data_IF_767878767829
#
_entry.id   IF_767878767829
#
_cell.length_a   1.000
_cell.length_b   1.000
_cell.length_c   1.000
_cell.angle_alpha   90.00
_cell.angle_beta   90.00
_cell.angle_gamma   90.00
#
_symmetry.space_group_name_H-M   'P 1'
#
loop_
_entity.id
_entity.type
_entity.pdbx_description
1 polymer ?
#
# COMPACT_ATOMS: atom_id res chain seq x y z
N UNK A 1 2.90 -4.19 26.35
CA UNK A 1 4.08 -3.28 26.73
C UNK A 1 5.23 -4.31 27.23
N UNK A 2 6.40 -4.49 26.09
CA UNK A 2 7.53 -5.33 27.02
C UNK A 2 8.27 -4.86 28.54
N UNK A 3 7.79 -5.57 29.25
CA UNK A 3 7.88 -5.30 30.84
C UNK A 3 9.34 -5.57 31.55
N UNK A 4 10.25 -5.27 29.89
CA UNK A 4 11.82 -5.06 30.51
C UNK A 4 11.84 -3.69 30.97
N UNK A 5 12.78 -3.99 32.39
CA UNK A 5 13.30 -2.83 32.62
C UNK A 5 15.16 -3.25 32.81
N UNK A 6 15.93 -2.00 32.38
CA UNK A 6 15.35 -1.40 30.99
C UNK A 6 14.63 -1.90 29.66
N UNK A 7 13.97 -0.96 29.41
CA UNK A 7 13.53 -1.05 27.58
C UNK A 7 14.29 -1.57 26.34
N UNK A 8 14.03 -2.47 26.03
CA UNK A 8 15.32 -3.02 24.81
C UNK A 8 14.80 -2.37 23.83
N UNK A 9 15.74 -1.43 23.69
CA UNK A 9 15.31 -0.69 22.01
C UNK A 9 15.30 -1.82 20.77
N UNK A 10 14.57 -1.69 19.97
CA UNK A 10 14.03 -2.48 18.70
C UNK A 10 14.18 -1.94 17.45
N UNK A 11 14.54 -1.88 16.54
CA UNK A 11 14.18 -0.96 15.35
C UNK A 11 13.18 -1.18 14.63
N UNK A 12 12.39 -0.40 14.05
CA UNK A 12 11.11 -0.20 13.54
C UNK A 12 10.79 -1.01 12.60
N UNK A 13 11.48 -1.82 11.64
CA UNK A 13 11.32 -2.22 10.36
C UNK A 13 11.44 -4.48 11.29
N UNK A 14 12.10 -4.25 12.29
CA UNK A 14 12.09 -5.19 12.98
C UNK A 14 10.91 -5.43 13.36
N UNK A 15 10.40 -4.53 14.49
CA UNK A 15 9.14 -4.82 15.01
C UNK A 15 7.82 -4.73 14.03
N UNK A 16 8.03 -3.80 12.95
CA UNK A 16 7.25 -4.55 11.95
C UNK A 16 7.22 -6.07 11.42
N UNK A 17 8.20 -6.02 11.13
CA UNK A 17 8.65 -7.61 10.24
C UNK A 17 8.06 -8.48 11.64
N UNK A 18 8.12 -8.64 13.17
CA UNK A 18 7.57 -9.11 13.79
C UNK A 18 6.24 -9.04 13.86
N UNK A 19 5.61 -8.19 13.92
CA UNK A 19 4.22 -7.76 14.07
C UNK A 19 3.37 -8.76 12.67
N UNK A 20 3.35 -8.62 11.17
CA UNK A 20 3.31 -9.45 10.75
C UNK A 20 3.61 -10.83 10.21
N UNK A 21 4.78 -11.26 10.30
CA UNK A 21 5.05 -12.44 10.89
C UNK A 21 4.59 -14.06 12.27
N UNK A 22 4.42 -13.25 13.22
CA UNK A 22 4.16 -13.88 14.33
C UNK A 22 2.89 -13.28 15.02
N UNK A 23 1.86 -12.67 14.30
CA UNK A 23 0.90 -12.22 14.72
C UNK A 23 0.54 -11.57 15.73
N UNK A 24 1.60 -10.61 15.92
CA UNK A 24 2.28 -9.89 16.87
C UNK A 24 1.72 -8.68 16.72
N UNK A 25 0.65 -7.91 15.71
CA UNK A 25 -0.10 -6.74 15.10
C UNK A 25 -0.27 -5.79 16.23
N UNK A 26 -0.83 -6.05 17.05
CA UNK A 26 -1.40 -4.94 17.89
C UNK A 26 0.16 -5.01 18.85
N UNK A 27 0.81 -5.80 19.51
CA UNK A 27 2.26 -5.33 20.60
C UNK A 27 2.83 -4.22 19.95
N UNK A 28 2.91 -4.63 18.53
CA UNK A 28 4.51 -4.43 17.26
C UNK A 28 3.95 -2.67 16.94
N UNK A 29 2.28 -2.47 16.65
CA UNK A 29 2.23 -1.01 16.47
C UNK A 29 1.77 -0.41 17.90
N UNK A 30 1.80 -0.76 19.16
CA UNK A 30 1.36 -0.16 20.31
C UNK A 30 3.09 0.43 20.49
N UNK A 31 3.91 -0.86 20.51
CA UNK A 31 5.39 -0.46 20.63
C UNK A 31 5.69 0.94 19.96
N UNK A 32 5.57 0.91 18.82
CA UNK A 32 5.80 1.73 17.27
C UNK A 32 5.35 3.26 17.57
N UNK A 33 3.93 3.29 18.10
CA UNK A 33 3.44 4.17 18.55
C UNK A 33 4.03 4.99 19.63
N UNK A 34 4.23 4.50 20.90
CA UNK A 34 4.81 4.25 22.08
C UNK A 34 6.30 5.66 21.63
N UNK A 35 7.31 4.86 20.76
CA UNK A 35 8.64 5.41 20.25
C UNK A 35 8.37 6.55 19.28
N UNK A 36 7.44 6.78 18.93
CA UNK A 36 6.82 8.20 17.83
C UNK A 36 6.78 9.20 18.57
N UNK A 37 5.52 8.81 20.05
CA UNK A 37 5.47 9.90 20.68
C UNK A 37 6.57 9.81 21.70
N UNK A 38 6.82 9.78 21.87
CA UNK A 38 8.31 9.85 23.06
C UNK A 38 9.63 10.74 21.76
N UNK A 39 9.98 10.51 20.63
CA UNK A 39 10.17 11.06 19.91
C UNK A 39 9.70 12.44 19.45
N UNK A 40 8.33 12.45 19.02
CA UNK A 40 7.52 13.65 18.22
C UNK A 40 6.92 13.28 17.06
N UNK A 41 5.60 13.44 17.00
CA UNK A 41 4.84 13.57 15.70
C UNK A 41 5.35 14.17 14.83
N UNK A 42 5.85 15.38 14.99
CA UNK A 42 6.42 16.47 13.91
C UNK A 42 8.01 15.96 13.64
N UNK A 43 8.00 16.36 12.10
CA UNK A 43 9.33 16.33 11.35
C UNK A 43 10.70 17.52 11.63
N UNK A 44 10.04 18.20 12.80
CA UNK A 44 11.05 19.36 13.32
C UNK A 44 12.67 18.66 13.73
N UNK A 45 13.00 18.71 12.54
CA UNK A 45 14.43 18.63 12.74
C UNK A 45 15.11 19.42 13.76
N UNK A 46 14.90 19.45 14.90
CA UNK A 46 15.75 20.16 15.84
C UNK A 46 16.97 18.95 16.25
N UNK A 47 18.57 20.11 15.99
CA UNK A 47 19.93 19.21 15.91
C UNK A 47 19.75 18.87 17.47
N UNK A 48 20.22 17.74 17.71
CA UNK A 48 20.63 17.24 19.14
C UNK A 48 21.86 16.49 19.07
N UNK A 49 22.43 17.34 19.19
CA UNK A 49 23.82 16.52 19.64
C UNK A 49 23.59 15.92 20.59
N UNK A 50 24.17 14.52 20.02
CA UNK A 50 24.24 13.06 21.11
C UNK A 50 25.27 12.38 20.47
N UNK A 51 26.47 11.93 21.28
CA UNK A 51 27.61 10.94 20.75
C UNK A 51 27.11 9.95 21.60
N UNK A 52 26.50 8.58 20.34
CA UNK A 52 26.79 7.44 20.99
C UNK A 52 27.18 6.86 19.59
N UNK A 53 28.22 5.66 19.70
CA UNK A 53 28.97 4.81 19.26
C UNK A 53 28.61 3.88 18.84
N UNK A 54 28.60 2.99 17.14
CA UNK A 54 27.81 1.61 16.68
C UNK A 54 26.40 2.29 16.02
N UNK A 55 25.81 3.13 15.42
CA UNK A 55 24.87 3.28 14.62
C UNK A 55 25.30 2.63 13.09
N UNK A 56 25.04 1.84 12.72
CA UNK A 56 25.26 1.39 11.43
C UNK A 56 23.82 2.60 10.60
N UNK A 57 24.88 3.26 10.04
CA UNK A 57 24.29 4.61 9.21
C UNK A 57 23.18 4.16 8.30
N UNK A 58 21.64 4.17 8.99
CA UNK A 58 20.43 3.81 8.35
C UNK A 58 20.51 5.12 7.21
N UNK A 59 19.86 5.00 5.88
CA UNK A 59 20.01 5.69 4.83
C UNK A 59 18.87 6.96 4.66
N UNK A 60 18.05 6.49 5.89
CA UNK A 60 16.60 6.98 6.51
C UNK A 60 16.65 7.45 8.10
N UNK A 61 16.44 8.36 8.24
CA UNK A 61 16.47 9.00 9.72
C UNK A 61 15.62 8.37 10.70
N UNK A 62 15.76 8.22 11.83
CA UNK A 62 15.31 6.96 12.41
C UNK A 62 13.53 7.13 13.08
N UNK A 63 13.12 8.29 12.65
CA UNK A 63 11.77 9.01 13.37
C UNK A 63 11.49 8.35 12.12
N UNK A 64 11.64 8.65 11.22
CA UNK A 64 11.01 8.26 9.45
C UNK A 64 10.78 7.28 9.46
N UNK A 65 11.78 5.93 9.77
CA UNK A 65 11.32 4.50 9.86
C UNK A 65 10.29 4.28 10.69
N UNK A 66 10.25 5.17 11.58
CA UNK A 66 9.29 4.54 12.55
C UNK A 66 7.58 5.10 12.05
N UNK A 67 7.43 5.99 11.41
CA UNK A 67 6.53 6.85 11.08
C UNK A 67 5.94 5.92 9.94
N UNK A 68 6.87 5.55 9.25
CA UNK A 68 6.93 4.72 7.77
C UNK A 68 6.44 3.00 8.02
N UNK A 69 7.13 2.63 8.89
CA UNK A 69 6.50 1.34 9.57
C UNK A 69 5.13 1.21 10.15
N UNK A 70 4.62 2.29 10.88
CA UNK A 70 3.32 2.31 11.21
C UNK A 70 2.51 2.77 10.43
N UNK A 71 2.41 3.69 9.45
CA UNK A 71 1.92 3.87 8.22
C UNK A 71 1.52 2.89 7.56
N UNK A 72 2.47 1.92 7.51
CA UNK A 72 2.58 0.50 6.67
C UNK A 72 1.19 -0.26 7.79
N UNK A 73 1.79 -0.44 8.56
CA UNK A 73 0.95 -1.58 9.76
C UNK A 73 -0.40 -1.25 9.54
N UNK A 74 -1.41 0.58 10.06
CA UNK A 74 -2.26 0.78 10.11
C UNK A 74 -3.09 0.64 8.60
N UNK A 75 -2.11 0.68 7.31
CA UNK A 75 -2.81 0.28 5.91
C UNK A 75 -3.02 -1.72 5.84
N UNK A 76 -2.05 -1.97 6.60
CA UNK A 76 -2.05 -3.56 6.80
C UNK A 76 -2.99 -4.14 7.66
N UNK A 77 -3.54 -3.31 8.67
CA UNK A 77 -5.06 -3.38 9.52
C UNK A 77 -6.07 -3.04 9.09
N UNK A 78 -6.07 -1.99 7.94
CA UNK A 78 -7.62 -1.16 7.48
C UNK A 78 -7.99 -0.43 8.47
N UNK A 79 -6.96 0.34 9.16
CA UNK A 79 -7.63 1.40 10.30
C UNK A 79 -7.20 2.29 9.50
N UNK A 80 -7.88 3.10 8.41
CA UNK A 80 -7.75 4.11 7.74
C UNK A 80 -8.13 5.59 8.51
N UNK A 81 -8.73 5.72 9.64
CA UNK A 81 -8.69 6.61 10.54
C UNK A 81 -7.59 6.96 11.37
N UNK A 82 -6.99 6.18 11.39
CA UNK A 82 -5.44 6.16 12.30
C UNK A 82 -4.02 6.73 11.49
N UNK A 83 -4.25 5.63 9.75
CA UNK A 83 -3.46 6.20 8.83
C UNK A 83 -3.74 7.49 8.30
N UNK A 84 -5.06 7.98 8.47
CA UNK A 84 -4.98 9.33 7.88
C UNK A 84 -4.80 10.44 8.90
N UNK A 85 -4.88 10.02 10.21
CA UNK A 85 -4.38 11.13 11.78
C UNK A 85 -3.03 10.76 11.30
N UNK A 86 -2.08 10.19 11.31
CA UNK A 86 -0.74 9.68 10.98
C UNK A 86 -0.47 10.57 9.77
N UNK A 87 -0.58 10.69 8.62
CA UNK A 87 -0.90 11.27 7.78
C UNK A 87 -0.55 13.03 8.11
N UNK A 88 -1.68 12.96 7.83
CA UNK A 88 -2.14 14.77 8.63
C UNK A 88 -0.86 15.54 9.49
N UNK A 89 -0.49 14.87 10.32
CA UNK A 89 0.80 15.54 11.06
C UNK A 89 1.88 15.07 10.76
N UNK A 90 2.30 14.32 9.83
CA UNK A 90 3.29 13.87 8.78
C UNK A 90 3.73 14.62 7.99
N UNK A 91 2.97 15.21 7.02
CA UNK A 91 2.88 15.58 5.41
C UNK A 91 3.65 16.72 5.70
N UNK A 92 4.50 17.09 4.50
CA UNK A 92 5.03 18.65 4.32
C UNK A 92 4.32 19.63 3.60
N UNK A 93 3.14 19.07 2.48
CA UNK A 93 2.58 19.40 1.95
C UNK A 93 0.94 19.99 2.64
N UNK A 94 0.63 21.16 2.79
CA UNK A 94 -0.81 21.32 3.34
C UNK A 94 -1.93 20.72 2.54
N UNK A 95 -1.43 20.87 0.88
CA UNK A 95 -2.46 20.38 0.19
C UNK A 95 -2.49 18.60 0.33
N UNK A 96 -1.64 17.91 0.67
CA UNK A 96 -1.57 16.99 0.61
C UNK A 96 -2.67 16.28 2.55
N UNK A 97 -2.75 16.93 3.13
CA UNK A 97 -3.65 16.96 4.51
C UNK A 97 -4.96 17.07 3.83
N UNK A 98 -5.23 18.17 3.54
CA UNK A 98 -6.57 18.22 2.62
C UNK A 98 -6.54 17.50 1.92
N UNK A 99 -6.11 16.88 0.82
CA UNK A 99 -6.87 15.61 -0.10
C UNK A 99 -7.07 14.33 0.93
N UNK A 100 -6.27 14.14 1.74
CA UNK A 100 -6.59 13.18 2.20
C UNK A 100 -8.06 13.32 3.43
N UNK A 101 -8.18 14.40 3.77
CA UNK A 101 -9.16 14.82 4.64
C UNK A 101 -10.30 14.19 3.23
N UNK A 102 -10.15 15.50 2.00
CA UNK A 102 -11.09 14.62 1.08
C UNK A 102 -11.94 13.22 1.03
N UNK A 103 -10.75 12.54 1.09
CA UNK A 103 -10.86 11.19 0.56
C UNK A 103 -11.45 10.42 1.74
N UNK A 104 -11.43 10.91 2.88
CA UNK A 104 -12.07 10.30 4.37
C UNK A 104 -13.34 10.74 4.39
N UNK A 105 -13.77 11.37 3.69
CA UNK A 105 -15.41 12.48 3.44
C UNK A 105 -15.64 11.61 2.19
N UNK A 106 -15.18 10.89 0.96
CA UNK A 106 -15.92 10.27 0.35
C UNK A 106 -15.79 11.34 -0.73
N UNK A 107 -15.53 12.34 -0.61
CA UNK A 107 -15.31 13.60 -2.33
C UNK A 107 -13.76 13.19 -2.83
N UNK A 108 -14.05 12.37 -3.57
CA UNK A 108 -13.11 11.49 -4.61
C UNK A 108 -12.55 12.23 -5.79
N UNK A 109 -13.68 13.51 -6.61
CA UNK A 109 -13.18 14.30 -7.34
C UNK A 109 -12.06 15.45 -6.95
N UNK A 110 -12.60 15.91 -5.41
CA UNK A 110 -11.86 17.40 -4.91
C UNK A 110 -10.24 16.13 -4.57
N UNK A 111 -10.40 14.84 -3.97
CA UNK A 111 -9.43 14.98 -3.64
C UNK A 111 -8.27 14.37 -4.71
N UNK A 112 -8.96 13.80 -5.68
CA UNK A 112 -7.83 14.20 -7.19
C UNK A 112 -7.10 14.91 -7.33
N UNK A 113 -8.25 16.22 -7.80
CA UNK A 113 -7.65 17.17 -8.21
C UNK A 113 -6.85 18.41 -7.22
N UNK A 114 -7.04 17.69 -5.51
CA UNK A 114 -5.76 18.32 -5.02
C UNK A 114 -4.76 17.46 -4.78
N UNK A 115 -4.66 16.08 -5.01
CA UNK A 115 -3.35 15.57 -5.20
C UNK A 115 -2.39 16.11 -6.35
N UNK A 116 -3.16 16.53 -7.47
CA UNK A 116 -2.46 16.93 -8.86
C UNK A 116 -1.92 18.33 -8.59
N UNK A 117 -2.53 19.19 -7.90
CA UNK A 117 -1.97 20.49 -7.22
C UNK A 117 -0.90 20.20 -6.75
N UNK A 118 -1.09 19.25 -5.29
CA UNK A 118 -0.09 18.65 -4.95
C UNK A 118 1.36 18.66 -5.12
N UNK A 119 1.07 17.22 -6.08
CA UNK A 119 2.14 16.89 -7.21
C UNK A 119 2.83 18.26 -8.00
N UNK A 120 2.17 19.46 -8.75
CA UNK A 120 2.79 19.97 -9.54
C UNK A 120 3.26 21.00 -8.82
N UNK A 121 2.66 21.28 -7.30
CA UNK A 121 3.60 22.16 -6.71
C UNK A 121 4.91 21.58 -6.36
N UNK A 122 5.05 20.42 -6.03
CA UNK A 122 6.33 19.75 -5.51
C UNK A 122 6.70 19.69 -6.56
N UNK A 123 6.85 19.50 -7.78
CA UNK A 123 7.19 19.51 -9.08
C UNK A 123 8.14 21.14 -9.43
N UNK A 124 6.69 21.91 -9.08
CA UNK A 124 7.67 23.06 -8.94
C UNK A 124 8.87 24.14 -7.93
N UNK A 125 8.66 23.68 -6.73
CA UNK A 125 9.69 23.19 -5.89
C UNK A 125 11.04 22.46 -5.94
N UNK A 126 10.62 21.40 -6.22
CA UNK A 126 12.13 20.61 -6.83
C UNK A 126 12.97 21.01 -8.00
N UNK A 127 12.13 21.97 -9.36
CA UNK A 127 12.95 22.81 -10.06
C UNK A 127 13.95 24.10 -9.27
N UNK A 128 13.62 24.66 -8.14
CA UNK A 128 13.84 25.70 -7.63
C UNK A 128 14.88 25.31 -6.37
N UNK A 129 14.93 24.29 -5.89
CA UNK A 129 15.28 23.74 -4.56
C UNK A 129 14.92 22.16 -4.45
N UNK A 130 16.75 21.59 -4.61
CA UNK A 130 16.77 20.18 -4.46
C UNK A 130 16.10 19.46 -3.41
N UNK A 131 15.04 18.56 -3.76
CA UNK A 131 14.01 18.39 -2.85
C UNK A 131 15.03 17.05 -2.13
N UNK A 132 14.32 17.27 -0.45
CA UNK A 132 14.43 17.08 0.55
C UNK A 132 13.96 15.37 0.12
N UNK A 133 14.95 14.17 0.52
CA UNK A 133 14.09 13.24 0.58
C UNK A 133 13.77 12.56 1.57
N UNK A 134 13.20 13.48 2.69
CA UNK A 134 11.90 13.24 3.14
C UNK A 134 10.33 13.22 2.57
N UNK A 135 10.23 13.70 1.16
CA UNK A 135 9.39 14.09 0.44
C UNK A 135 9.22 12.70 -0.23
N UNK A 136 9.79 11.82 -0.90
CA UNK A 136 9.94 10.10 -1.54
C UNK A 136 8.43 9.57 -1.15
N UNK A 137 8.14 9.99 0.73
CA UNK A 137 6.92 8.93 0.85
C UNK A 137 5.84 9.39 0.04
N UNK A 138 6.12 11.00 0.17
CA UNK A 138 4.46 11.64 0.21
C UNK A 138 4.18 11.63 -1.58
N UNK A 139 5.30 11.67 -2.71
CA UNK A 139 5.18 11.19 -3.60
C UNK A 139 4.36 9.97 -3.88
N UNK A 140 5.13 8.73 -3.32
CA UNK A 140 4.44 7.86 -3.31
C UNK A 140 2.99 7.51 -3.25
N UNK A 141 2.90 8.48 -1.59
CA UNK A 141 1.22 8.33 -1.41
C UNK A 141 0.51 9.10 -2.59
N UNK A 142 0.85 9.96 -2.67
CA UNK A 142 0.09 11.13 -4.32
C UNK A 142 -0.42 9.94 -5.84
N UNK A 143 0.84 9.40 -5.89
CA UNK A 143 0.18 8.05 -6.91
C UNK A 143 -0.44 6.92 -6.68
N UNK A 144 -0.37 6.40 -5.53
CA UNK A 144 -1.54 5.07 -4.85
C UNK A 144 -2.38 5.92 -4.22
N UNK A 145 -2.91 7.03 -3.77
CA UNK A 145 -4.26 7.51 -3.39
C UNK A 145 -4.94 8.45 -4.79
N UNK A 146 -3.87 8.63 -5.66
CA UNK A 146 -4.77 9.16 -6.95
C UNK A 146 -5.31 7.90 -8.04
N UNK A 147 -4.31 6.78 -7.93
CA UNK A 147 -5.21 5.60 -8.61
C UNK A 147 -6.34 5.10 -7.51
N UNK A 148 -5.98 5.14 -6.29
CA UNK A 148 -7.18 4.95 -5.39
C UNK A 148 -8.34 5.46 -5.62
N UNK A 149 -8.51 6.80 -5.39
CA UNK A 149 -9.31 7.71 -5.93
C UNK A 149 -10.40 7.61 -7.65
N UNK A 150 -9.27 7.50 -8.59
CA UNK A 150 -9.86 7.19 -9.67
C UNK A 150 -10.21 5.60 -9.91
N UNK A 151 -10.13 4.79 -9.26
CA UNK A 151 -10.81 3.85 -9.24
C UNK A 151 -12.24 3.57 -8.31
N UNK A 152 -12.35 4.44 -7.69
CA UNK A 152 -14.16 4.79 -6.72
C UNK A 152 -14.34 5.63 -7.79
N UNK A 153 -14.07 6.75 -8.49
CA UNK A 153 -14.74 7.07 -9.76
C UNK A 153 -14.55 6.40 -10.63
N UNK A 154 -14.77 5.31 -11.11
CA UNK A 154 -14.96 4.24 -12.02
C UNK A 154 -13.85 5.02 -13.56
N UNK A 155 -12.95 5.58 -13.16
CA UNK A 155 -12.11 6.05 -14.00
C UNK A 155 -11.12 5.10 -14.82
N UNK A 156 -11.78 4.01 -15.31
CA UNK A 156 -10.97 2.61 -16.05
C UNK A 156 -9.95 3.03 -17.26
N UNK A 157 -10.74 3.98 -18.17
CA UNK A 157 -9.87 4.01 -19.00
C UNK A 157 -8.26 4.48 -19.42
N UNK A 158 -9.01 5.61 -18.27
CA UNK A 158 -7.65 6.75 -17.68
C UNK A 158 -6.56 5.69 -16.82
N UNK A 159 -7.03 5.37 -16.28
CA UNK A 159 -6.19 4.34 -15.90
C UNK A 159 -5.73 2.93 -16.35
N UNK A 160 -6.20 2.55 -17.65
CA UNK A 160 -5.63 1.87 -18.46
C UNK A 160 -4.13 2.40 -19.47
N UNK A 161 -4.28 4.07 -19.77
CA UNK A 161 -3.41 4.92 -20.12
C UNK A 161 -2.20 5.16 -19.56
N UNK A 162 -2.84 5.36 -18.14
CA UNK A 162 -1.65 5.20 -17.16
C UNK A 162 -0.86 4.36 -17.21
N UNK A 163 -1.59 3.40 -16.81
CA UNK A 163 -0.37 1.89 -16.32
C UNK A 163 0.55 1.62 -17.98
N UNK A 164 0.16 2.17 -19.29
CA UNK A 164 0.76 1.69 -20.21
C UNK A 164 1.82 2.94 -20.48
N UNK A 165 1.46 3.98 -20.05
CA UNK A 165 2.82 5.11 -20.17
C UNK A 165 4.20 5.06 -20.07
N UNK A 166 5.60 5.18 -20.53
CA UNK A 166 6.40 5.06 -20.80
C UNK A 166 7.79 5.21 -19.78
N UNK A 167 6.67 5.83 -18.58
CA UNK A 167 7.00 6.26 -17.37
C UNK A 167 6.91 5.42 -15.83
N UNK A 168 5.89 4.89 -16.41
CA UNK A 168 4.69 3.97 -15.28
C UNK A 168 4.16 2.64 -15.66
N UNK A 169 4.99 2.01 -16.33
CA UNK A 169 4.73 0.61 -16.59
C UNK A 169 4.39 -0.42 -15.42
N UNK A 170 3.13 -0.44 -15.26
CA UNK A 170 2.20 -0.71 -14.05
C UNK A 170 1.74 -2.27 -14.74
N UNK A 171 1.82 -3.20 -15.01
CA UNK A 171 1.15 -4.30 -15.35
C UNK A 171 0.39 -4.99 -15.12
N UNK A 172 0.05 -4.67 -13.21
CA UNK A 172 -0.94 -4.86 -12.10
C UNK A 172 -1.80 -4.41 -12.55
N UNK A 173 -1.96 -3.07 -12.44
CA UNK A 173 -2.45 -1.53 -12.72
C UNK A 173 -3.92 -2.17 -14.09
N UNK A 174 -2.86 -2.55 -15.09
CA UNK A 174 -2.96 -3.12 -16.95
C UNK A 174 -3.70 -3.79 -16.72
N UNK A 175 -3.78 -4.88 -15.87
CA UNK A 175 -4.61 -5.95 -16.01
C UNK A 175 -5.75 -6.36 -15.08
N UNK A 176 -5.61 -5.05 -13.94
CA UNK A 176 -7.12 -4.39 -13.18
C UNK A 176 -7.89 -3.94 -13.96
N UNK A 177 -7.38 -3.36 -14.57
CA UNK A 177 -8.40 -2.46 -15.48
C UNK A 177 -9.04 -3.18 -16.81
N UNK A 178 -7.98 -3.85 -17.71
CA UNK A 178 -8.42 -4.46 -18.76
C UNK A 178 -9.76 -5.40 -18.85
N UNK A 179 -9.65 -6.04 -17.55
CA UNK A 179 -10.97 -6.45 -17.31
C UNK A 179 -12.10 -5.96 -16.77
N UNK A 180 -12.21 -4.81 -16.67
CA UNK A 180 -13.25 -3.98 -16.32
C UNK A 180 -13.87 -3.07 -17.60
N UNK A 181 -12.55 -2.76 -18.52
CA UNK A 181 -12.77 -2.28 -20.06
C UNK A 181 -12.98 -3.33 -21.14
N UNK A 182 -13.02 -4.58 -20.82
CA UNK A 182 -12.77 -6.00 -21.81
C UNK A 182 -11.75 -5.87 -22.42
N UNK A 183 -11.03 -5.19 -22.84
CA UNK A 183 -9.67 -5.27 -23.65
C UNK A 183 -8.97 -6.63 -23.28
N UNK A 184 -9.29 -7.53 -23.41
CA UNK A 184 -8.90 -9.05 -23.60
C UNK A 184 -7.05 -9.11 -24.57
N UNK A 185 -6.89 -7.97 -25.11
CA UNK A 185 -5.23 -7.83 -25.59
C UNK A 185 -4.16 -7.21 -24.56
N UNK A 186 -4.92 -6.51 -24.17
CA UNK A 186 -3.85 -5.64 -22.73
C UNK A 186 -3.86 -7.01 -21.46
N UNK A 187 -4.65 -7.56 -21.48
CA UNK A 187 -4.95 -8.70 -20.88
C UNK A 187 -4.61 -9.69 -20.77
N UNK A 188 -4.36 -9.95 -22.07
CA UNK A 188 -3.15 -11.32 -22.36
C UNK A 188 -1.15 -10.72 -21.98
N UNK A 189 -1.41 -9.70 -22.49
CA UNK A 189 0.03 -8.85 -23.15
C UNK A 189 0.05 -8.75 -21.65
N UNK A 190 0.01 -8.00 -20.50
CA UNK A 190 -0.26 -7.90 -19.26
C UNK A 190 0.27 -9.79 -18.15
N UNK A 191 0.05 -10.40 -18.94
CA UNK A 191 -0.26 -11.95 -18.04
C UNK A 191 0.96 -12.87 -18.39
N UNK A 192 1.73 -12.19 -19.54
CA UNK A 192 3.15 -13.02 -20.18
C UNK A 192 4.00 -12.32 -18.81
N UNK A 193 3.73 -10.68 -18.06
CA UNK A 193 5.23 -10.56 -17.68
C UNK A 193 5.23 -11.12 -15.79
N UNK A 194 6.38 -11.39 -15.56
CA UNK A 194 6.40 -12.68 -14.29
C UNK A 194 6.35 -11.82 -13.60
N UNK A 195 5.69 -13.37 -12.18
CA UNK A 195 4.42 -12.66 -11.32
C UNK A 195 5.08 -12.00 -10.08
N UNK A 196 6.72 -11.58 -9.95
CA UNK A 196 7.27 -11.31 -9.02
C UNK A 196 7.14 -9.67 -9.27
N UNK A 197 6.85 -9.27 -10.46
CA UNK A 197 6.91 -7.57 -11.12
C UNK A 197 5.36 -7.71 -9.94
N UNK A 198 4.41 -8.39 -9.94
CA UNK A 198 3.20 -8.28 -9.34
C UNK A 198 3.23 -8.51 -7.87
N UNK A 199 4.59 -8.33 -6.89
CA UNK A 199 4.19 -8.56 -5.53
C UNK A 199 4.57 -7.52 -4.63
N UNK A 200 4.39 -6.39 -5.05
CA UNK A 200 3.83 -4.87 -4.16
C UNK A 200 2.74 -4.64 -4.21
N UNK A 201 2.15 -4.99 -3.37
CA UNK A 201 1.14 -4.20 -2.48
C UNK A 201 0.50 -5.58 -1.47
N UNK A 202 0.01 -5.25 0.25
CA UNK A 202 -0.30 -6.46 0.55
C UNK A 202 -1.99 -6.33 0.53
N UNK A 203 -2.52 -7.35 0.67
CA UNK A 203 -3.78 -7.86 0.75
C UNK A 203 -4.15 -8.70 -0.80
N UNK A 204 -3.28 -9.71 -1.54
CA UNK A 204 -2.81 -10.32 -2.85
C UNK A 204 -3.70 -11.64 -2.28
N UNK A 205 -3.93 -12.27 -1.80
CA UNK A 205 -4.29 -13.48 -1.56
C UNK A 205 -5.62 -13.63 -1.55
N UNK A 206 -6.36 -13.28 -1.43
CA UNK A 206 -7.92 -13.00 -2.01
C UNK A 206 -8.50 -12.55 -3.56
N UNK A 207 -7.90 -12.03 -3.34
CA UNK A 207 -7.79 -11.04 -5.21
C UNK A 207 -7.22 -12.27 -6.41
N UNK A 208 -5.78 -12.87 -6.24
CA UNK A 208 -5.04 -13.64 -6.94
C UNK A 208 -6.09 -14.84 -7.14
N UNK A 209 -6.91 -15.47 -5.76
CA UNK A 209 -7.88 -16.30 -6.05
C UNK A 209 -8.60 -16.09 -6.62
N UNK A 210 -9.38 -15.22 -6.27
CA UNK A 210 -10.96 -14.79 -7.80
C UNK A 210 -10.19 -14.37 -8.96
N UNK A 211 -9.66 -13.66 -9.05
CA UNK A 211 -8.69 -13.33 -10.07
C UNK A 211 -8.25 -14.45 -11.05
N UNK A 212 -7.45 -15.52 -10.86
CA UNK A 212 -7.28 -16.91 -11.49
C UNK A 212 -8.58 -17.18 -11.61
N UNK A 213 -9.37 -17.43 -10.58
CA UNK A 213 -10.47 -18.12 -11.59
C UNK A 213 -10.86 -17.62 -12.20
N UNK A 214 -10.85 -15.99 -12.48
CA UNK A 214 -12.17 -15.21 -13.53
C UNK A 214 -11.33 -15.57 -14.91
N UNK A 215 -9.94 -15.57 -14.47
CA UNK A 215 -8.88 -15.82 -15.64
C UNK A 215 -9.11 -16.89 -16.64
N UNK A 216 -9.39 -18.46 -15.76
CA UNK A 216 -9.04 -19.61 -15.93
C UNK A 216 -10.57 -19.97 -16.48
N UNK A 217 -12.08 -19.10 -16.15
CA UNK A 217 -12.87 -19.16 -16.81
C UNK A 217 -13.13 -18.07 -18.07
N UNK A 218 -12.96 -17.23 -17.96
CA UNK A 218 -12.44 -16.23 -19.36
C UNK A 218 -11.56 -16.81 -20.74
N UNK A 219 -10.40 -17.21 -20.00
CA UNK A 219 -9.69 -18.14 -21.13
C UNK A 219 -10.59 -19.54 -21.83
N UNK A 220 -11.06 -20.47 -20.54
CA UNK A 220 -12.34 -21.18 -21.23
C UNK A 220 -13.15 -21.00 -22.18
N UNK A 221 -13.70 -19.31 -22.00
CA UNK A 221 -14.93 -19.35 -22.62
C UNK A 221 -13.93 -18.52 -24.01
N UNK A 222 -12.63 -18.45 -24.43
CA UNK A 222 -12.08 -18.13 -25.14
C UNK A 222 -11.47 -19.42 -26.32
N UNK A 223 -11.25 -20.61 -25.38
CA UNK A 223 -10.55 -21.98 -26.43
C UNK A 223 -12.04 -22.60 -26.22
N UNK A 224 -12.43 -23.31 -27.51
CA UNK A 224 -13.04 -24.42 -27.86
C UNK A 224 -12.68 -25.95 -27.82
N UNK A 225 -11.47 -25.81 -27.07
CA UNK A 225 -10.58 -27.07 -27.15
C UNK A 225 -10.72 -27.27 -25.35
N UNK A 226 -11.34 -28.72 -25.33
CA UNK A 226 -11.56 -30.01 -24.37
C UNK A 226 -10.41 -30.17 -23.49
N UNK A 227 -8.87 -29.90 -24.14
CA UNK A 227 -7.61 -30.29 -23.58
C UNK A 227 -7.42 -29.73 -22.74
N UNK A 228 -7.71 -28.21 -22.51
CA UNK A 228 -7.34 -27.38 -21.58
C UNK A 228 -7.67 -27.30 -20.14
N UNK A 229 -8.83 -27.89 -20.25
CA UNK A 229 -10.12 -28.26 -18.88
C UNK A 229 -9.12 -28.54 -17.42
N UNK A 230 -8.41 -30.09 -18.20
CA UNK A 230 -7.99 -31.04 -17.58
C UNK A 230 -6.67 -30.63 -16.56
N UNK A 231 -5.97 -29.40 -17.35
CA UNK A 231 -4.67 -29.17 -16.22
C UNK A 231 -4.99 -27.88 -15.19
N UNK A 232 -5.67 -27.17 -15.82
CA UNK A 232 -6.12 -25.80 -15.11
C UNK A 232 -7.27 -25.95 -13.75
N UNK A 233 -8.01 -27.82 -13.67
CA UNK A 233 -8.07 -27.63 -12.44
C UNK A 233 -7.25 -28.22 -11.10
N UNK A 234 -6.08 -28.34 -11.19
CA UNK A 234 -5.09 -28.75 -10.00
C UNK A 234 -4.45 -27.35 -9.42
N UNK A 235 -4.29 -26.58 -10.27
CA UNK A 235 -3.37 -25.03 -10.36
C UNK A 235 -4.98 -24.35 -9.81
N UNK A 236 -5.91 -24.44 -9.63
CA UNK A 236 -7.47 -23.89 -8.96
C UNK A 236 -7.69 -24.33 -7.88
N UNK A 237 -7.63 -25.46 -7.39
CA UNK A 237 -7.54 -25.73 -6.02
C UNK A 237 -6.33 -25.66 -5.14
N UNK A 238 -4.97 -25.47 -5.36
CA UNK A 238 -3.83 -25.10 -5.07
C UNK A 238 -3.87 -23.38 -4.91
N UNK A 239 -4.43 -22.96 -5.62
CA UNK A 239 -4.57 -21.25 -5.25
C UNK A 239 -5.70 -21.25 -4.14
N UNK A 240 -6.83 -22.06 -4.09
CA UNK A 240 -7.78 -21.40 -3.56
C UNK A 240 -7.17 -21.65 -1.86
N UNK A 241 -6.65 -23.09 -1.84
CA UNK A 241 -5.73 -23.23 -0.64
C UNK A 241 -4.64 -22.68 0.08
N UNK A 242 -3.91 -21.85 -0.69
CA UNK A 242 -2.83 -21.12 -0.42
C UNK A 242 -3.70 -19.57 -0.22
N UNK A 243 -4.86 -19.26 -0.78
CA UNK A 243 -5.79 -18.28 -0.39
C UNK A 243 -6.41 -18.41 1.01
N UNK A 244 -6.41 -19.33 1.39
CA UNK A 244 -7.26 -19.53 2.65
C UNK A 244 -6.31 -19.54 3.46
N UNK A 245 -5.10 -20.19 3.30
CA UNK A 245 -3.80 -20.21 4.38
C UNK A 245 -3.68 -18.87 4.95
N UNK A 246 -3.64 -17.74 4.22
CA UNK A 246 -3.13 -16.72 4.00
C UNK A 246 -4.38 -15.78 5.74
N UNK A 247 -5.30 -16.50 5.58
CA UNK A 247 -6.35 -15.86 6.67
C UNK A 247 -5.44 -15.64 7.70
N UNK A 248 -4.77 -17.13 8.21
CA UNK A 248 -4.49 -17.33 9.48
C UNK A 248 -3.53 -16.08 9.98
N UNK A 249 -2.91 -15.47 9.26
CA UNK A 249 -2.29 -14.34 9.49
C UNK A 249 -2.77 -13.13 9.97
N UNK A 250 -3.78 -13.07 9.98
CA UNK A 250 -4.71 -11.75 10.15
C UNK A 250 -5.10 -11.74 11.74
N UNK A 251 -5.38 -10.88 12.58
CA UNK A 251 -5.89 -10.86 13.90
C UNK A 251 -6.68 -11.34 14.26
N UNK A 252 -7.02 -12.18 15.43
CA UNK A 252 -7.97 -13.11 15.17
C UNK A 252 -9.49 -12.61 15.83
N UNK A 253 -9.55 -10.85 15.66
CA UNK A 253 -10.45 -10.43 16.24
C UNK A 253 -11.48 -9.67 14.95
N UNK A 254 -11.16 -9.97 14.05
CA UNK A 254 -12.06 -9.71 12.99
C UNK A 254 -13.39 -9.67 12.90
N UNK A 255 -13.97 -9.11 13.79
CA UNK A 255 -15.46 -9.16 14.14
C UNK A 255 -16.16 -8.60 11.97
N UNK A 256 -16.83 -9.50 11.22
CA UNK A 256 -17.09 -9.23 10.08
C UNK A 256 -18.13 -7.83 10.00
N UNK A 257 -17.48 -7.11 9.19
CA UNK A 257 -18.72 -6.00 8.89
C UNK A 257 -20.28 -6.56 9.22
N UNK A 258 -20.59 -6.21 9.85
CA UNK A 258 -22.14 -5.75 9.79
C UNK A 258 -22.32 -5.42 8.96
N UNK A 259 -22.73 -5.65 7.20
CA UNK A 259 -23.62 -4.90 6.67
C UNK A 259 -24.86 -4.15 6.81
N UNK A 260 -25.03 -2.79 7.61
CA UNK A 260 -26.23 -2.99 7.90
C UNK A 260 -26.91 -2.85 6.61
N UNK A 261 -27.99 -3.75 6.35
CA UNK A 261 -29.19 -3.96 5.31
C UNK A 261 -30.43 -2.31 5.68
#
# INVERSE_FOLDING_TARGET
MSQCVPPIPIRPCVLKYLGKTHNLWFRSTLMLEHQAFEKGLSLQIKPKQTTEFYEQESITPPQQEILDSLAELYCLLQEEDMWAGLWQKRCKFPETATAIAYEQHGFFEQAQETYEKAMEKAKKEHERSNASPAIFPEYQLWEDHWIRCSKELNQWEALTEYGQSKGHINPYLVLECAWRVSNWTAMKEALVQPPHSLSHLPGQTIYDATFKCGLCGAVSQMHTDINTQTETLPCFCRIISDGVSSWFFWPSTRSLPMRDL
#
